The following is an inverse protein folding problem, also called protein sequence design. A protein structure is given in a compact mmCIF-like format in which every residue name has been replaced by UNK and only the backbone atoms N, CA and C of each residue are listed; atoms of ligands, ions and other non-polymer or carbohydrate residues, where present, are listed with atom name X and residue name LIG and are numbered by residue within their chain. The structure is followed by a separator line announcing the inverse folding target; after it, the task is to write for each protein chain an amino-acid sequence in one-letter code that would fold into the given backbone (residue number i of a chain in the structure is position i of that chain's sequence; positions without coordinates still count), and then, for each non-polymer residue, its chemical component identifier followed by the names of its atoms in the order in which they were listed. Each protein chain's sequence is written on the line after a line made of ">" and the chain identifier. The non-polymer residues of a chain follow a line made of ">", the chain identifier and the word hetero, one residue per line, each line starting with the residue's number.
data_IF_620199249053
#
_entry.id   IF_620199249053
#
_cell.length_a   1.000
_cell.length_b   1.000
_cell.length_c   1.000
_cell.angle_alpha   90.00
_cell.angle_beta   90.00
_cell.angle_gamma   90.00
#
_symmetry.space_group_name_H-M   'P 1'
#
loop_
_entity.id
_entity.type
_entity.pdbx_description
1 polymer ?
#
# COMPACT_ATOMS: atom_id res chain seq x y z
N UNK A 1 -8.26 -9.36 15.41
CA UNK A 1 -6.85 -8.76 14.74
C UNK A 1 -6.79 -7.30 14.49
N UNK A 2 -5.90 -6.49 14.71
CA UNK A 2 -5.83 -5.34 14.54
C UNK A 2 -5.84 -4.61 12.67
N UNK A 3 -6.42 -4.27 12.48
CA UNK A 3 -6.58 -3.31 11.06
C UNK A 3 -6.02 -2.43 11.05
N UNK A 4 -5.05 -2.30 9.70
CA UNK A 4 -4.20 -1.36 9.84
C UNK A 4 -5.54 0.13 9.34
N UNK A 5 -6.74 -0.05 9.07
CA UNK A 5 -7.31 0.86 8.64
C UNK A 5 -8.82 0.68 9.21
N UNK A 6 -9.66 1.57 9.37
CA UNK A 6 -11.21 1.09 9.58
C UNK A 6 -11.74 1.60 8.58
N UNK A 7 -13.62 1.07 9.11
CA UNK A 7 -14.35 1.58 8.27
C UNK A 7 -14.57 3.36 8.30
N UNK A 8 -14.43 4.25 9.06
CA UNK A 8 -15.11 5.54 8.71
C UNK A 8 -13.27 6.03 7.78
N UNK A 9 -12.24 5.63 7.98
CA UNK A 9 -11.19 5.56 7.08
C UNK A 9 -11.79 5.40 5.15
N UNK A 10 -12.45 4.31 5.18
CA UNK A 10 -13.03 4.08 4.21
C UNK A 10 -14.15 5.01 3.89
N UNK A 11 -15.02 5.52 4.59
CA UNK A 11 -16.47 6.28 4.25
C UNK A 11 -15.74 7.76 3.91
N UNK A 12 -14.92 8.24 4.96
CA UNK A 12 -14.32 9.65 4.09
C UNK A 12 -13.76 9.58 2.97
N UNK A 13 -12.40 8.57 2.59
CA UNK A 13 -12.32 8.41 1.34
C UNK A 13 -13.30 8.10 0.02
N UNK A 14 -14.45 7.16 0.29
CA UNK A 14 -15.24 7.15 -0.60
C UNK A 14 -16.65 8.38 -0.69
N UNK A 15 -16.28 9.31 0.11
CA UNK A 15 -17.44 10.69 0.06
C UNK A 15 -18.58 10.33 0.20
N UNK A 16 -19.14 8.94 0.81
CA UNK A 16 -20.20 8.62 0.91
C UNK A 16 -20.31 7.44 2.16
N UNK A 17 -21.05 7.20 2.88
CA UNK A 17 -21.13 6.23 3.49
C UNK A 17 -21.20 4.82 3.00
N UNK A 18 -21.09 4.01 3.55
CA UNK A 18 -20.95 2.25 3.20
C UNK A 18 -21.76 1.72 3.66
N UNK A 19 -22.95 0.95 2.83
CA UNK A 19 -23.99 0.38 3.85
C UNK A 19 -23.65 -0.70 4.40
N UNK A 20 -24.88 -1.43 4.77
CA UNK A 20 -24.52 -2.76 6.04
C UNK A 20 -24.00 -3.64 5.50
N UNK A 21 -23.96 -3.68 4.11
CA UNK A 21 -23.97 -4.74 3.12
C UNK A 21 -22.13 -4.84 3.07
N UNK A 22 -21.74 -3.42 2.52
CA UNK A 22 -20.54 -3.07 2.37
C UNK A 22 -19.85 -2.71 3.48
N UNK A 23 -20.29 -2.50 4.51
CA UNK A 23 -19.30 -2.38 5.50
C UNK A 23 -18.94 -4.02 6.33
N UNK A 24 -19.92 -5.17 6.04
CA UNK A 24 -19.81 -6.43 6.37
C UNK A 24 -18.59 -6.95 5.66
N UNK A 25 -18.59 -6.55 4.53
CA UNK A 25 -17.82 -7.04 3.44
C UNK A 25 -15.89 -5.81 3.23
N UNK A 26 -16.30 -5.16 3.45
CA UNK A 26 -15.48 -4.05 3.94
C UNK A 26 -14.73 -4.46 5.09
N UNK A 27 -14.96 -5.08 6.16
CA UNK A 27 -14.22 -5.41 7.09
C UNK A 27 -13.44 -6.65 7.14
N UNK A 28 -14.02 -8.05 6.04
CA UNK A 28 -13.39 -8.76 5.98
C UNK A 28 -12.10 -8.77 5.26
N UNK A 29 -12.68 -7.78 3.74
CA UNK A 29 -11.52 -7.22 3.08
C UNK A 29 -10.03 -6.22 3.66
N UNK A 30 -10.25 -5.83 4.57
CA UNK A 30 -9.67 -4.72 5.43
C UNK A 30 -8.50 -5.90 6.12
N UNK A 31 -9.34 -7.07 6.88
CA UNK A 31 -8.69 -7.76 7.21
C UNK A 31 -7.27 -8.67 6.63
N UNK A 32 -7.85 -9.03 5.33
CA UNK A 32 -6.78 -9.36 4.19
C UNK A 32 -5.93 -8.66 3.90
N UNK A 33 -6.59 -7.50 3.71
CA UNK A 33 -5.72 -6.26 3.02
C UNK A 33 -4.36 -6.12 4.23
N UNK A 34 -4.94 -6.39 5.63
CA UNK A 34 -4.25 -6.44 6.68
C UNK A 34 -2.51 -7.26 6.43
N UNK A 35 -3.57 -8.72 6.34
CA UNK A 35 -2.95 -9.61 6.30
C UNK A 35 -1.96 -9.54 5.20
N UNK A 36 -1.92 -9.16 4.02
CA UNK A 36 -1.58 -9.46 3.07
C UNK A 36 0.05 -8.32 3.10
N UNK A 37 -0.43 -7.05 3.65
CA UNK A 37 0.43 -6.31 4.09
C UNK A 37 1.39 -6.72 4.71
N UNK A 38 1.25 -7.64 6.14
CA UNK A 38 1.92 -7.65 7.00
C UNK A 38 2.57 -9.17 6.79
N UNK A 39 2.44 -9.93 6.25
CA UNK A 39 2.95 -10.58 5.57
C UNK A 39 4.21 -10.18 4.65
N UNK A 40 4.17 -9.18 4.14
CA UNK A 40 5.50 -8.76 3.34
C UNK A 40 5.81 -7.71 3.89
N UNK A 41 5.72 -6.66 4.97
CA UNK A 41 6.26 -5.97 5.51
C UNK A 41 5.59 -6.28 7.29
N UNK A 42 5.96 -7.04 7.90
CA UNK A 42 6.02 -7.20 9.24
C UNK A 42 5.96 -5.99 9.91
N UNK A 43 7.21 -4.99 10.02
CA UNK A 43 7.23 -3.82 10.53
C UNK A 43 6.03 -3.12 11.00
N UNK A 44 4.80 -3.24 9.94
CA UNK A 44 3.79 -2.16 9.86
C UNK A 44 2.57 -3.13 11.45
N UNK A 45 2.79 -4.05 11.97
CA UNK A 45 2.00 -4.75 12.71
C UNK A 45 2.06 -4.24 14.05
N UNK A 46 3.82 -3.64 14.64
CA UNK A 46 3.76 -2.76 15.61
C UNK A 46 3.84 -1.37 15.53
N UNK A 47 3.84 -1.03 13.99
CA UNK A 47 4.05 0.35 13.91
C UNK A 47 3.63 0.96 12.58
N UNK A 48 2.32 1.19 12.58
CA UNK A 48 1.69 1.55 11.37
C UNK A 48 1.77 2.72 11.01
N UNK A 49 1.71 3.39 9.86
CA UNK A 49 2.10 4.70 9.26
C UNK A 49 0.91 5.56 8.30
N UNK A 50 0.44 6.16 8.09
CA UNK A 50 -0.38 6.92 7.61
C UNK A 50 -0.25 6.12 5.74
N UNK A 51 0.81 5.83 5.55
CA UNK A 51 1.11 4.84 3.73
C UNK A 51 0.79 3.97 4.05
N UNK A 52 0.64 2.84 5.30
CA UNK A 52 0.16 1.22 5.30
C UNK A 52 -1.10 1.54 5.99
N UNK A 53 -1.95 2.74 5.93
CA UNK A 53 -3.12 2.97 6.12
C UNK A 53 -3.90 3.45 5.06
N UNK A 54 -3.10 3.99 4.04
CA UNK A 54 -3.69 4.77 2.64
C UNK A 54 -3.19 3.51 1.85
N UNK A 55 -2.73 2.67 1.60
CA UNK A 55 -2.62 1.72 0.89
C UNK A 55 -3.55 0.31 0.95
N UNK A 56 -4.05 0.26 2.23
CA UNK A 56 -4.58 -0.74 2.87
C UNK A 56 -6.27 -0.20 2.37
N UNK A 57 -6.34 1.35 2.50
CA UNK A 57 -7.73 1.88 2.18
C UNK A 57 -7.55 1.84 0.34
N UNK A 58 -6.52 1.83 -0.07
CA UNK A 58 -6.81 1.64 -1.50
C UNK A 58 -7.06 0.66 -2.01
N UNK A 59 -6.71 -0.57 -1.46
CA UNK A 59 -6.76 -2.03 -2.07
C UNK A 59 -8.29 -2.77 -1.74
N UNK A 60 -8.78 -1.98 -0.78
CA UNK A 60 -10.26 -2.08 -0.30
C UNK A 60 -10.92 -1.50 -1.37
N UNK A 61 -10.65 -0.40 -1.53
CA UNK A 61 -11.36 0.87 -2.32
C UNK A 61 -11.62 0.30 -3.91
N UNK A 62 -10.66 -0.18 -4.32
CA UNK A 62 -10.57 -0.58 -5.50
C UNK A 62 -11.18 -1.92 -5.63
N UNK A 63 -11.88 -3.31 -4.89
CA UNK A 63 -12.41 -4.12 -4.69
C UNK A 63 -13.80 -3.67 -4.74
N UNK A 64 -14.04 -2.61 -3.87
CA UNK A 64 -15.71 -2.13 -3.76
C UNK A 64 -15.84 -1.31 -5.11
N UNK A 65 -15.25 -0.64 -5.88
CA UNK A 65 -15.45 0.12 -6.86
C UNK A 65 -15.78 -0.99 -8.12
N UNK A 66 -14.71 -2.05 -7.98
CA UNK A 66 -14.64 -2.93 -9.26
C UNK A 66 -15.09 -4.03 -8.48
N UNK A 67 -16.24 -4.89 -7.87
CA UNK A 67 -16.59 -5.83 -7.39
C UNK A 67 -16.50 -7.28 -7.90
N UNK A 68 -16.98 -7.14 -9.49
CA UNK A 68 -17.09 -8.09 -10.77
C UNK A 68 -15.83 -7.98 -11.59
N UNK A 69 -14.74 -7.34 -11.13
CA UNK A 69 -13.33 -7.81 -12.08
C UNK A 69 -13.33 -7.06 -13.18
N UNK A 70 -14.80 -6.34 -13.75
CA UNK A 70 -14.77 -5.93 -15.17
C UNK A 70 -13.28 -5.57 -15.43
N UNK A 71 -12.97 -5.88 -16.48
CA UNK A 71 -11.46 -5.12 -17.04
C UNK A 71 -11.56 -3.85 -18.28
N UNK A 72 -11.85 -3.06 -17.82
CA UNK A 72 -11.42 -1.79 -18.51
C UNK A 72 -10.11 -2.23 -19.30
N UNK A 73 -10.31 -2.17 -20.81
CA UNK A 73 -9.26 -2.27 -21.46
C UNK A 73 -8.35 -0.64 -21.74
N UNK A 74 -6.98 -1.33 -21.91
CA UNK A 74 -6.03 -0.32 -22.10
C UNK A 74 -5.21 0.17 -21.29
N UNK A 75 -4.15 0.24 -20.69
CA UNK A 75 -3.00 0.90 -20.24
C UNK A 75 -1.82 0.20 -20.65
N UNK A 76 -1.22 0.82 -21.88
CA UNK A 76 -0.26 0.29 -22.10
C UNK A 76 1.17 -1.12 -21.65
N UNK A 77 1.05 -1.64 -22.54
CA UNK A 77 2.55 -2.62 -22.71
C UNK A 77 3.28 -3.04 -21.73
N UNK A 78 2.80 -3.71 -20.23
CA UNK A 78 3.19 -4.10 -19.46
C UNK A 78 2.15 -5.56 -18.94
N UNK A 79 2.98 -6.79 -19.94
CA UNK A 79 3.13 -7.81 -19.79
C UNK A 79 3.48 -8.49 -18.75
N UNK A 80 2.70 -8.79 -17.47
CA UNK A 80 3.34 -9.61 -16.06
C UNK A 80 2.08 -10.66 -16.38
N UNK A 81 2.28 -11.96 -16.59
CA UNK A 81 1.20 -12.62 -15.93
C UNK A 81 0.86 -12.71 -14.73
N UNK A 82 -0.23 -11.69 -14.17
CA UNK A 82 -0.20 -11.63 -12.84
C UNK A 82 -1.44 -12.69 -12.69
N UNK A 83 -1.58 -14.02 -11.68
CA UNK A 83 -2.53 -14.99 -11.84
C UNK A 83 -3.43 -14.42 -11.50
N UNK A 84 -4.68 -15.52 -11.60
CA UNK A 84 -5.87 -15.66 -11.93
C UNK A 84 -6.77 -14.93 -10.50
N UNK A 85 -6.17 -14.52 -9.70
CA UNK A 85 -6.53 -13.74 -8.31
C UNK A 85 -7.38 -12.31 -8.96
N UNK A 86 -6.81 -11.78 -9.57
CA UNK A 86 -7.13 -10.64 -10.32
C UNK A 86 -8.77 -10.70 -10.95
N UNK A 87 -9.11 -11.81 -11.38
CA UNK A 87 -10.74 -11.95 -11.64
C UNK A 87 -11.34 -12.23 -11.26
N UNK A 88 -11.33 -12.85 -9.75
CA UNK A 88 -12.41 -13.30 -8.31
C UNK A 88 -12.64 -12.34 -7.51
N UNK A 89 -12.21 -10.65 -7.53
CA UNK A 89 -12.86 -10.07 -6.95
C UNK A 89 -11.77 -10.57 -5.70
N UNK A 90 -10.84 -10.50 -5.45
CA UNK A 90 -9.94 -10.60 -3.93
C UNK A 90 -9.36 -9.27 -4.16
N UNK A 91 -9.03 -8.68 -2.53
CA UNK A 91 -8.01 -8.04 -2.20
C UNK A 91 -6.65 -8.44 -2.66
N UNK A 92 -5.68 -8.11 -3.61
CA UNK A 92 -4.66 -7.68 -3.48
C UNK A 92 -3.48 -6.40 -3.55
N UNK A 93 -2.34 -7.11 -3.25
CA UNK A 93 -1.25 -5.76 -3.54
C UNK A 93 -0.85 -6.01 -4.42
N UNK A 94 -0.45 -4.78 -4.84
CA UNK A 94 0.01 -4.28 -6.25
C UNK A 94 1.42 -3.57 -6.41
N UNK A 95 2.27 -3.62 -7.31
CA UNK A 95 3.99 -3.76 -7.12
C UNK A 95 3.74 -2.16 -7.19
N UNK A 96 3.04 -1.22 -7.80
CA UNK A 96 3.47 0.17 -6.89
C UNK A 96 2.85 0.58 -5.62
N UNK A 97 1.92 -0.24 -5.32
CA UNK A 97 1.29 -0.42 -3.50
C UNK A 97 2.56 -0.78 -2.42
N UNK A 98 3.37 -2.05 -3.34
CA UNK A 98 4.77 -2.06 -2.51
C UNK A 98 5.97 -0.93 -2.52
N UNK A 99 6.07 -0.56 -3.69
CA UNK A 99 6.68 0.41 -3.74
C UNK A 99 6.80 1.41 -3.12
N UNK A 100 5.20 2.09 -2.21
CA UNK A 100 4.79 3.20 -1.94
C UNK A 100 5.47 2.76 -0.28
N UNK A 101 4.83 1.45 0.08
CA UNK A 101 5.26 0.65 1.15
C UNK A 101 6.91 0.80 1.49
N UNK A 102 7.54 0.93 0.64
CA UNK A 102 8.95 0.58 0.87
C UNK A 102 9.50 2.24 1.37
N UNK A 103 10.70 1.60 2.77
CA UNK A 103 11.17 2.44 3.20
C UNK A 103 12.06 3.56 1.88
N UNK A 104 12.29 5.24 1.79
CA UNK A 104 12.77 5.51 0.85
C UNK A 104 14.41 4.99 1.15
N UNK A 105 15.16 4.95 -0.28
CA UNK A 105 16.21 4.19 -0.29
C UNK A 105 17.16 5.30 0.58
N UNK A 106 17.50 5.18 1.38
CA UNK A 106 18.51 5.86 2.01
C UNK A 106 19.41 6.29 0.38
N UNK A 107 19.71 7.60 0.14
CA UNK A 107 21.04 7.47 -0.52
C UNK A 107 22.05 7.86 0.40
N UNK A 108 23.18 6.51 0.53
CA UNK A 108 23.81 6.24 1.14
C UNK A 108 25.21 6.72 0.68
N UNK A 109 25.54 8.03 0.11
CA UNK A 109 26.75 8.59 -0.47
C UNK A 109 27.00 10.13 -0.20
N UNK A 110 26.65 10.85 1.29
CA UNK A 110 27.65 11.60 1.19
C UNK A 110 29.04 11.83 1.24
N UNK A 111 30.13 12.08 0.27
CA UNK A 111 31.49 11.86 0.31
C UNK A 111 31.69 13.15 1.13
N UNK A 112 32.01 13.27 2.37
CA UNK A 112 32.71 14.73 3.24
C UNK A 112 33.59 14.97 2.67
N UNK A 113 34.26 15.88 1.83
CA UNK A 113 36.11 15.79 1.53
C UNK A 113 36.38 16.68 2.99
N UNK A 114 37.23 15.56 3.60
CA UNK A 114 38.23 16.01 4.57
C UNK A 114 38.89 17.38 4.36
N UNK A 115 39.31 18.18 5.09
CA UNK A 115 39.75 19.55 4.83
C UNK A 115 41.01 19.42 4.88
N UNK A 116 41.69 19.96 3.50
CA UNK A 116 43.20 20.07 3.57
C UNK A 116 43.42 20.62 4.83
N UNK A 117 44.53 19.40 5.37
CA UNK A 117 45.75 19.99 6.62
C UNK A 117 46.91 20.72 5.76
N UNK A 118 46.36 22.40 6.78
CA UNK A 118 47.19 23.32 6.20
C UNK A 118 48.77 23.42 6.93
N UNK A 119 50.02 22.93 6.68
CA UNK A 119 51.40 23.51 7.44
C UNK A 119 51.34 25.11 7.85
N UNK A 120 51.58 24.74 9.08
CA UNK A 120 52.11 26.05 9.58
C UNK A 120 53.13 26.18 9.09
N UNK A 121 53.66 27.85 8.11
CA UNK A 121 54.78 28.20 7.98
C UNK A 121 55.29 29.30 9.15
N UNK A 122 56.72 28.85 9.03
CA UNK A 122 57.83 29.80 10.54
C UNK A 122 57.82 31.07 9.89
#
# INVERSE_FOLDING_TARGET
>A
MVALATLDDLADRLGRDLTDEEQRRATAWLDDATALILKRFPQYATTPTAISTKVCCAMVLRVLGNPEGKRQESIDDYSYTIDSSRSRGEVYLSDDEVEELRPPKKTAFSIVPSAPCTPAAT
#
